data_IF_801958851902
#
_entry.id   IF_801958851902
#
_cell.length_a   1.000
_cell.length_b   1.000
_cell.length_c   1.000
_cell.angle_alpha   90.00
_cell.angle_beta   90.00
_cell.angle_gamma   90.00
#
_symmetry.space_group_name_H-M   'P 1'
#
loop_
_entity.id
_entity.type
_entity.pdbx_description
1 polymer ?
#
# COMPACT_ATOMS: atom_id res chain seq x y z
N UNK A 1 -45.30 -24.37 15.23
CA UNK A 1 -45.76 -22.97 15.67
C UNK A 1 -44.84 -22.15 15.95
N UNK A 2 -44.74 -20.84 14.91
CA UNK A 2 -43.52 -20.15 14.75
C UNK A 2 -44.24 -19.05 14.01
N UNK A 3 -44.88 -18.25 14.31
CA UNK A 3 -45.86 -17.15 13.26
C UNK A 3 -46.18 -15.66 14.26
N UNK A 4 -45.58 -15.56 15.13
CA UNK A 4 -46.51 -14.09 16.00
C UNK A 4 -45.36 -13.40 16.80
N UNK A 5 -43.55 -13.51 17.00
CA UNK A 5 -42.76 -12.55 17.10
C UNK A 5 -42.83 -11.63 15.95
N UNK A 6 -43.13 -11.40 15.39
CA UNK A 6 -42.62 -10.67 14.29
C UNK A 6 -43.69 -9.18 14.27
N UNK A 7 -44.76 -9.04 15.30
CA UNK A 7 -45.77 -8.01 15.16
C UNK A 7 -45.11 -7.15 16.63
N UNK A 8 -44.45 -7.53 17.74
CA UNK A 8 -43.87 -6.86 19.14
C UNK A 8 -42.78 -6.04 18.26
N UNK A 9 -42.45 -5.97 17.56
CA UNK A 9 -40.78 -5.47 17.57
C UNK A 9 -41.21 -3.86 16.37
N UNK A 10 -42.73 -3.92 15.95
CA UNK A 10 -42.86 -2.39 15.16
C UNK A 10 -43.43 -1.83 16.20
N UNK A 11 -44.25 -2.38 17.13
CA UNK A 11 -44.89 -1.16 18.49
C UNK A 11 -43.92 0.02 18.74
N UNK A 12 -42.46 -0.84 19.19
CA UNK A 12 -41.57 -0.23 20.57
C UNK A 12 -40.52 0.66 19.04
N UNK A 13 -40.62 0.33 17.85
CA UNK A 13 -40.00 1.82 17.00
C UNK A 13 -40.93 3.04 16.29
N UNK A 14 -42.34 2.96 16.93
CA UNK A 14 -42.94 3.84 16.96
C UNK A 14 -43.11 5.17 17.59
N UNK A 15 -42.72 4.89 18.95
CA UNK A 15 -42.85 5.24 20.27
C UNK A 15 -41.69 6.30 20.61
N UNK A 16 -40.19 6.56 19.98
CA UNK A 16 -39.29 7.11 20.27
C UNK A 16 -38.79 7.93 19.18
N UNK A 17 -40.15 8.53 18.42
CA UNK A 17 -39.86 9.91 17.25
C UNK A 17 -40.77 10.65 17.26
N UNK A 18 -41.31 10.93 18.65
CA UNK A 18 -42.14 12.07 19.07
C UNK A 18 -41.68 12.95 20.30
N UNK A 19 -40.62 13.07 20.62
CA UNK A 19 -40.06 13.98 22.02
C UNK A 19 -38.76 14.59 21.36
N UNK A 20 -39.00 15.74 20.09
CA UNK A 20 -38.46 16.63 20.10
C UNK A 20 -38.76 17.65 19.44
N UNK A 21 -39.84 18.23 19.78
CA UNK A 21 -40.66 19.52 19.33
C UNK A 21 -41.17 20.04 20.17
N UNK A 22 -40.23 21.08 21.06
CA UNK A 22 -40.31 22.23 22.05
C UNK A 22 -39.43 22.95 21.84
N UNK A 23 -39.21 23.53 20.98
CA UNK A 23 -38.31 25.12 20.97
C UNK A 23 -38.85 26.00 21.06
N UNK A 24 -39.61 26.76 22.30
CA UNK A 24 -39.29 28.22 22.31
C UNK A 24 -38.66 29.38 22.19
N UNK A 25 -39.75 30.40 21.27
CA UNK A 25 -39.26 31.34 20.07
C UNK A 25 -39.09 32.85 21.41
N UNK A 26 -37.78 33.41 21.32
CA UNK A 26 -38.14 34.69 21.31
C UNK A 26 -37.25 35.66 20.70
N UNK A 27 -37.70 36.45 20.15
CA UNK A 27 -36.36 37.40 19.84
C UNK A 27 -36.84 38.51 20.47
N UNK A 28 -35.85 39.73 20.80
CA UNK A 28 -35.72 40.59 20.54
C UNK A 28 -34.56 41.79 21.00
N UNK A 29 -34.08 42.42 19.80
CA UNK A 29 -33.84 43.71 20.28
C UNK A 29 -32.72 44.17 21.45
N UNK A 30 -31.31 44.78 21.41
CA UNK A 30 -30.96 45.74 20.23
C UNK A 30 -30.71 46.53 20.53
N UNK A 31 -29.36 47.47 20.44
CA UNK A 31 -29.06 49.33 21.18
C UNK A 31 -27.25 49.24 20.10
N UNK A 32 -27.46 50.24 19.08
CA UNK A 32 -26.43 50.47 18.67
C UNK A 32 -25.66 51.48 20.08
N UNK A 33 -24.39 51.71 20.40
CA UNK A 33 -23.67 52.85 21.03
C UNK A 33 -22.41 53.11 20.13
N UNK A 34 -23.00 53.97 19.83
CA UNK A 34 -21.51 55.00 18.78
C UNK A 34 -20.19 55.52 19.81
N UNK A 35 -18.96 55.20 19.79
CA UNK A 35 -18.06 55.79 20.60
C UNK A 35 -17.07 56.54 19.99
N UNK A 36 -16.54 57.72 19.33
CA UNK A 36 -15.31 58.45 18.71
C UNK A 36 -14.41 58.75 19.57
N UNK A 37 -12.92 58.72 18.76
CA UNK A 37 -11.84 59.01 19.33
C UNK A 37 -11.43 57.55 20.11
N UNK A 38 -10.09 57.61 19.84
CA UNK A 38 -8.99 58.95 19.52
C UNK A 38 -7.67 58.41 18.73
N UNK A 39 -6.82 58.77 18.08
CA UNK A 39 -5.93 58.60 17.16
C UNK A 39 -4.51 58.51 18.19
N UNK A 40 -3.96 57.03 17.96
CA UNK A 40 -2.82 56.24 18.23
C UNK A 40 -2.11 55.81 17.64
N UNK A 41 -1.21 56.06 17.17
CA UNK A 41 -0.22 55.56 16.43
C UNK A 41 0.73 55.12 17.24
N UNK A 42 0.27 53.25 17.15
CA UNK A 42 1.17 52.25 17.60
C UNK A 42 1.73 51.15 16.08
N UNK A 43 2.98 51.49 16.19
CA UNK A 43 3.67 50.93 15.29
C UNK A 43 3.78 48.73 15.23
N UNK A 44 2.92 48.49 14.98
CA UNK A 44 2.30 47.19 14.64
C UNK A 44 3.07 46.61 13.14
N UNK A 45 4.38 46.26 13.50
CA UNK A 45 5.32 45.36 12.76
C UNK A 45 4.69 44.29 12.82
N UNK A 46 4.26 43.42 11.79
CA UNK A 46 3.26 42.01 11.87
C UNK A 46 4.82 41.33 12.54
N UNK A 47 4.39 40.80 14.08
CA UNK A 47 5.16 39.87 14.60
C UNK A 47 4.94 38.12 13.90
N UNK A 48 5.78 38.18 12.55
CA UNK A 48 5.70 36.82 12.10
C UNK A 48 5.47 35.66 13.20
N UNK A 49 4.80 34.64 13.56
CA UNK A 49 4.76 33.74 15.03
C UNK A 49 6.49 33.19 14.28
N UNK A 50 7.44 33.45 15.61
CA UNK A 50 8.56 33.10 15.13
C UNK A 50 8.97 31.60 15.50
N UNK A 51 9.67 30.74 14.62
CA UNK A 51 9.96 29.38 14.73
C UNK A 51 9.05 28.54 14.84
N UNK A 52 8.15 28.20 14.07
CA UNK A 52 8.24 26.52 13.60
C UNK A 52 8.64 25.29 14.85
N UNK A 53 8.68 24.57 15.56
CA UNK A 53 10.10 23.95 15.94
C UNK A 53 10.31 22.82 14.68
N UNK A 54 11.38 23.01 14.58
CA UNK A 54 12.53 22.01 13.60
C UNK A 54 12.54 21.05 14.25
N UNK A 55 11.08 19.95 14.50
CA UNK A 55 11.79 18.86 14.51
C UNK A 55 12.09 17.72 13.68
N UNK A 56 12.62 16.41 13.77
CA UNK A 56 12.77 15.64 12.97
C UNK A 56 11.80 14.80 12.28
N UNK A 57 10.83 14.76 10.89
CA UNK A 57 10.10 13.45 10.72
C UNK A 57 10.69 12.24 10.74
N UNK A 58 10.36 11.27 11.18
CA UNK A 58 10.41 9.74 11.27
C UNK A 58 9.76 9.14 10.48
N UNK A 59 10.28 7.98 9.39
CA UNK A 59 9.39 6.93 8.67
C UNK A 59 9.74 5.81 9.07
N UNK A 60 9.38 4.68 9.68
CA UNK A 60 9.84 3.12 9.90
C UNK A 60 8.56 2.35 9.13
N UNK A 61 9.89 2.06 8.09
CA UNK A 61 9.12 0.58 7.20
C UNK A 61 9.41 -0.79 8.32
N UNK A 62 8.59 -1.22 8.57
CA UNK A 62 8.62 -2.13 10.08
C UNK A 62 9.04 -3.45 9.59
N UNK A 63 9.92 -4.11 9.24
CA UNK A 63 10.10 -5.80 8.90
C UNK A 63 9.07 -6.45 9.68
N UNK A 64 7.90 -6.67 8.85
CA UNK A 64 6.54 -7.72 9.01
C UNK A 64 6.97 -9.04 8.44
N UNK A 65 8.04 -9.65 7.76
CA UNK A 65 7.85 -10.26 6.68
C UNK A 65 7.07 -9.80 5.53
N UNK A 66 6.50 -10.86 4.57
CA UNK A 66 5.45 -10.44 3.87
C UNK A 66 4.55 -9.85 4.22
N UNK A 67 4.16 -8.16 4.11
CA UNK A 67 3.06 -7.75 4.22
C UNK A 67 3.63 -6.15 4.33
N UNK A 68 2.90 -5.05 5.36
CA UNK A 68 3.28 -3.71 5.44
C UNK A 68 2.94 -3.41 7.08
N UNK A 69 3.77 -2.69 7.10
CA UNK A 69 3.52 -1.44 8.35
C UNK A 69 4.31 -0.22 8.44
N UNK A 70 4.19 0.67 8.06
CA UNK A 70 4.64 2.42 7.97
C UNK A 70 4.39 2.92 8.84
N UNK A 71 5.00 3.34 9.52
CA UNK A 71 4.66 4.07 10.71
C UNK A 71 5.44 5.37 10.84
N UNK A 72 4.89 6.60 10.80
CA UNK A 72 5.37 7.96 11.01
C UNK A 72 4.78 9.11 11.88
N UNK A 73 6.30 9.15 12.13
CA UNK A 73 5.90 10.65 13.24
C UNK A 73 6.74 11.73 12.76
N UNK A 74 5.66 12.38 12.98
CA UNK A 74 5.89 13.80 12.40
C UNK A 74 6.93 14.83 13.26
N UNK A 75 6.76 15.94 12.90
CA UNK A 75 8.16 16.69 13.70
C UNK A 75 7.60 17.44 14.72
N UNK A 76 5.97 17.49 15.61
CA UNK A 76 5.95 17.66 16.40
C UNK A 76 5.18 16.33 17.25
N UNK A 77 5.74 15.25 17.08
CA UNK A 77 5.71 13.92 17.34
C UNK A 77 3.81 13.60 17.72
N UNK A 78 3.28 13.88 16.74
CA UNK A 78 2.14 12.97 16.30
C UNK A 78 2.27 11.77 15.32
N UNK A 79 1.68 10.84 15.42
CA UNK A 79 2.00 9.44 14.66
C UNK A 79 0.60 9.11 13.91
N UNK A 80 1.28 8.71 12.31
CA UNK A 80 0.61 7.83 11.32
C UNK A 80 1.30 6.69 11.69
N UNK A 81 0.04 5.41 11.65
CA UNK A 81 0.41 4.14 11.23
C UNK A 81 -0.61 3.79 9.83
N UNK A 82 0.21 3.08 8.54
CA UNK A 82 -0.23 2.66 7.78
C UNK A 82 0.23 1.11 7.84
N UNK A 83 -1.25 0.19 7.86
CA UNK A 83 -1.27 -0.91 7.93
C UNK A 83 -0.41 -1.71 9.32
N UNK A 84 -0.46 -2.76 9.33
CA UNK A 84 0.52 -3.48 10.58
C UNK A 84 0.70 -5.28 10.51
N UNK A 85 0.59 -5.43 9.00
CA UNK A 85 1.13 -6.95 8.67
C UNK A 85 -0.05 -7.56 8.86
N UNK A 86 0.08 -9.22 8.48
CA UNK A 86 -0.04 -10.12 8.99
C UNK A 86 -0.70 -10.26 10.57
N UNK A 87 -1.38 -11.08 10.77
CA UNK A 87 -1.89 -11.62 11.92
C UNK A 87 -1.37 -11.90 13.02
N UNK A 88 -0.03 -12.16 12.36
CA UNK A 88 1.01 -13.25 13.53
C UNK A 88 2.06 -11.97 13.56
N UNK A 89 2.11 -10.69 13.06
CA UNK A 89 2.60 -9.78 13.21
C UNK A 89 2.47 -8.50 14.17
N UNK A 90 0.79 -8.69 14.20
CA UNK A 90 0.60 -7.24 15.56
C UNK A 90 1.05 -7.34 16.58
N UNK A 91 1.56 -8.29 17.09
CA UNK A 91 1.71 -8.23 18.49
C UNK A 91 3.79 -7.88 18.07
N UNK A 92 4.01 -8.29 17.02
CA UNK A 92 5.65 -7.28 16.98
C UNK A 92 5.76 -6.01 16.61
N UNK A 93 4.73 -5.73 15.77
CA UNK A 93 4.49 -3.96 15.43
C UNK A 93 4.21 -3.55 16.48
N UNK A 94 3.14 -4.13 17.80
CA UNK A 94 3.25 -3.22 18.88
C UNK A 94 4.55 -3.23 19.51
N UNK A 95 4.82 -4.26 19.79
CA UNK A 95 6.13 -3.72 20.58
C UNK A 95 6.96 -3.09 19.92
N UNK A 96 7.38 -3.07 18.75
CA UNK A 96 8.08 -1.79 17.94
C UNK A 96 7.60 -0.63 18.08
N UNK A 97 6.27 -0.59 18.38
CA UNK A 97 6.31 1.13 18.02
C UNK A 97 6.31 1.44 19.67
N UNK A 98 6.10 0.52 20.51
CA UNK A 98 6.10 1.08 21.83
C UNK A 98 7.73 1.00 22.09
N UNK A 99 8.83 0.39 21.55
CA UNK A 99 10.13 0.78 21.54
C UNK A 99 10.72 2.05 21.28
N UNK A 100 9.92 3.10 20.13
CA UNK A 100 9.63 4.20 19.91
C UNK A 100 9.42 5.22 20.64
N UNK A 101 8.55 4.52 21.93
CA UNK A 101 7.90 5.26 23.09
C UNK A 101 6.73 5.82 22.90
N UNK A 102 6.00 5.31 21.63
CA UNK A 102 4.93 5.77 21.05
C UNK A 102 3.66 5.04 21.94
N UNK A 103 2.59 5.95 22.31
CA UNK A 103 0.85 5.39 23.16
C UNK A 103 -0.25 5.62 22.25
N UNK A 104 0.74 6.54 21.58
CA UNK A 104 -1.15 7.09 20.90
C UNK A 104 -0.78 6.85 19.69
N UNK A 105 -1.78 6.35 18.05
CA UNK A 105 -1.12 6.67 17.12
C UNK A 105 -2.75 7.50 16.63
N UNK A 106 -2.08 8.95 16.59
CA UNK A 106 -3.30 10.40 16.42
C UNK A 106 -4.20 9.72 14.76
N UNK A 107 -3.42 9.12 13.55
CA UNK A 107 -3.92 8.47 12.12
C UNK A 107 -3.76 6.96 12.06
N UNK A 108 -4.95 6.63 11.83
CA UNK A 108 -4.77 4.89 11.28
C UNK A 108 -5.22 4.60 10.33
N UNK A 109 -4.60 4.09 9.52
CA UNK A 109 -5.07 3.92 7.78
C UNK A 109 -4.46 2.35 7.08
N UNK A 110 -5.62 1.37 7.13
CA UNK A 110 -5.48 0.33 6.40
C UNK A 110 -5.72 0.49 4.99
N UNK A 111 -4.71 0.39 4.02
CA UNK A 111 -4.95 0.56 2.76
C UNK A 111 -5.77 -0.08 2.05
N UNK A 112 -5.79 -1.46 2.38
CA UNK A 112 -6.80 -2.31 1.61
C UNK A 112 -7.49 -3.71 1.99
N UNK A 113 -8.06 -4.58 2.09
CA UNK A 113 -8.57 -5.59 2.93
C UNK A 113 -8.27 -6.76 2.59
N UNK A 114 -6.33 -6.74 2.61
CA UNK A 114 -5.68 -8.18 2.23
C UNK A 114 -4.79 -8.46 3.82
N UNK A 115 -4.79 -9.60 3.90
CA UNK A 115 -4.16 -10.27 5.54
C UNK A 115 -2.92 -9.54 5.84
N UNK A 116 -1.85 -9.33 5.24
CA UNK A 116 -0.63 -9.23 5.00
C UNK A 116 -0.46 -7.30 5.04
N UNK A 117 -1.79 -6.63 4.96
CA UNK A 117 -1.83 -5.45 5.29
C UNK A 117 -2.34 -5.29 6.53
N UNK A 118 -3.88 -5.43 7.17
CA UNK A 118 -5.19 -5.52 8.06
C UNK A 118 -4.70 -6.69 9.31
N UNK A 119 -4.04 -7.41 8.69
CA UNK A 119 -4.15 -8.50 9.92
C UNK A 119 -3.44 -7.78 11.34
N UNK A 120 -2.60 -7.83 11.64
CA UNK A 120 -2.07 -6.75 12.40
C UNK A 120 -3.05 -5.77 13.25
N UNK A 121 -3.36 -5.66 12.78
CA UNK A 121 -3.62 -3.77 12.88
C UNK A 121 -5.70 -4.30 14.33
N UNK A 122 -6.01 -5.26 14.48
CA UNK A 122 -6.74 -5.59 15.52
C UNK A 122 -5.68 -5.56 16.75
N UNK A 123 -4.66 -6.34 17.03
CA UNK A 123 -3.21 -6.07 17.95
C UNK A 123 -2.95 -4.57 18.39
N UNK A 124 -2.91 -3.97 17.09
CA UNK A 124 -2.52 -2.12 17.16
C UNK A 124 -3.78 -1.28 18.15
N UNK A 125 -4.89 -1.76 17.38
CA UNK A 125 -5.73 -0.90 17.88
C UNK A 125 -6.52 -1.31 19.92
N UNK A 126 -6.26 -2.32 19.71
CA UNK A 126 -6.20 -3.14 21.27
C UNK A 126 -4.92 -2.24 22.74
N UNK A 127 -3.82 -2.15 22.03
CA UNK A 127 -3.24 -1.82 22.37
C UNK A 127 -2.26 -0.67 22.51
N UNK A 128 -2.94 0.65 21.74
CA UNK A 128 -2.90 2.15 21.86
C UNK A 128 -4.09 2.89 21.68
N UNK A 129 -4.37 4.06 22.25
CA UNK A 129 -4.89 5.33 21.85
C UNK A 129 -4.53 5.37 20.52
N UNK A 130 -6.07 5.50 19.68
CA UNK A 130 -6.23 5.33 18.66
C UNK A 130 -7.19 7.09 18.58
N UNK A 131 -6.71 7.93 17.51
CA UNK A 131 -7.38 8.80 17.30
C UNK A 131 -8.52 9.11 16.29
N UNK A 132 -7.88 8.85 15.07
CA UNK A 132 -8.94 8.83 13.58
C UNK A 132 -8.52 7.45 12.67
N UNK A 133 -9.90 6.61 12.32
CA UNK A 133 -9.07 5.42 11.39
C UNK A 133 -9.62 5.62 9.89
N UNK A 134 -9.01 5.52 9.11
CA UNK A 134 -9.05 5.52 7.77
C UNK A 134 -9.22 4.25 7.22
N UNK A 135 -9.93 4.25 6.28
CA UNK A 135 -10.69 2.83 5.41
C UNK A 135 -11.30 3.13 4.11
N UNK A 136 -10.89 2.62 3.10
CA UNK A 136 -10.86 2.59 1.48
C UNK A 136 -12.76 2.07 1.72
N UNK A 137 -13.39 2.36 1.10
CA UNK A 137 -14.95 1.83 1.35
C UNK A 137 -15.33 1.00 0.45
N UNK A 138 -14.53 -0.48 0.49
CA UNK A 138 -14.56 -1.71 0.18
C UNK A 138 -14.70 -2.73 1.28
N UNK A 139 -16.00 -3.51 0.48
CA UNK A 139 -16.21 -4.43 1.95
C UNK A 139 -15.35 -6.13 1.61
N UNK A 140 -15.21 -6.74 2.55
CA UNK A 140 -14.28 -7.96 2.18
C UNK A 140 -14.87 -9.41 3.72
N UNK A 141 -15.18 -10.81 3.11
CA UNK A 141 -15.83 -10.98 4.06
C UNK A 141 -14.87 -12.24 4.90
N UNK A 142 -13.70 -11.76 4.53
CA UNK A 142 -12.80 -12.80 5.31
C UNK A 142 -12.73 -12.84 7.11
N UNK A 143 -12.01 -13.39 7.47
CA UNK A 143 -12.06 -13.43 9.28
C UNK A 143 -11.34 -12.30 9.60
N UNK A 144 -10.20 -12.00 9.15
CA UNK A 144 -9.23 -10.79 9.29
C UNK A 144 -9.95 -9.47 8.99
N UNK A 145 -10.55 -9.44 7.94
CA UNK A 145 -11.45 -8.02 7.79
C UNK A 145 -12.41 -7.78 9.13
N UNK A 146 -13.40 -8.71 8.73
CA UNK A 146 -14.31 -9.32 10.21
C UNK A 146 -13.49 -8.48 11.79
N UNK A 147 -12.53 -9.38 12.39
CA UNK A 147 -11.95 -9.07 13.37
C UNK A 147 -11.14 -7.36 13.21
N UNK A 148 -11.05 -6.87 12.53
CA UNK A 148 -10.56 -5.47 12.07
C UNK A 148 -12.00 -4.22 12.65
N UNK A 149 -12.76 -5.08 11.52
CA UNK A 149 -14.58 -4.11 12.43
C UNK A 149 -14.84 -4.36 13.49
N UNK A 150 -14.13 -5.88 14.39
CA UNK A 150 -15.18 -5.72 15.55
C UNK A 150 -13.91 -4.89 16.23
N UNK A 151 -12.42 -5.23 16.09
CA UNK A 151 -11.64 -4.44 16.58
C UNK A 151 -12.31 -2.77 17.17
N UNK A 152 -11.85 -2.12 15.86
CA UNK A 152 -12.68 -0.63 15.49
C UNK A 152 -14.22 -0.66 16.11
N UNK A 153 -15.41 -1.64 16.36
CA UNK A 153 -16.46 -1.27 17.13
C UNK A 153 -16.14 -1.34 18.33
N UNK A 154 -15.74 -2.86 19.18
CA UNK A 154 -15.37 -2.69 20.55
C UNK A 154 -14.47 -1.50 21.05
N UNK A 155 -13.87 -0.73 20.36
CA UNK A 155 -12.97 0.34 20.92
C UNK A 155 -14.03 1.66 20.52
N UNK A 156 -15.15 1.73 20.31
CA UNK A 156 -15.79 2.70 19.79
C UNK A 156 -15.73 4.06 18.48
N UNK A 157 -15.12 3.48 18.19
CA UNK A 157 -14.03 4.24 16.86
C UNK A 157 -15.30 4.02 15.64
N UNK A 158 -14.71 5.19 14.42
CA UNK A 158 -15.01 5.40 14.22
C UNK A 158 -14.66 5.60 12.62
N UNK A 159 -15.02 4.45 11.39
CA UNK A 159 -14.14 4.41 10.31
C UNK A 159 -14.54 5.76 8.89
N UNK A 160 -13.76 6.57 9.06
CA UNK A 160 -13.54 7.85 7.75
C UNK A 160 -13.47 6.96 6.86
N UNK A 161 -13.97 7.35 5.47
CA UNK A 161 -13.53 6.80 4.28
C UNK A 161 -12.16 7.45 3.66
N UNK A 162 -11.06 6.77 3.30
CA UNK A 162 -9.90 6.68 2.60
C UNK A 162 -10.30 6.96 1.21
N UNK A 163 -9.64 8.24 0.57
CA UNK A 163 -9.70 8.21 -1.11
C UNK A 163 -9.27 9.47 -1.44
N UNK A 164 -8.82 9.67 -2.91
CA UNK A 164 -8.28 10.88 -3.26
C UNK A 164 -8.74 12.28 -2.99
N UNK A 165 -8.09 12.97 -2.23
CA UNK A 165 -8.14 14.87 -1.88
C UNK A 165 -8.29 14.44 -0.41
N UNK A 166 -8.32 13.54 0.24
CA UNK A 166 -8.32 13.84 1.71
C UNK A 166 -7.42 13.91 2.23
N UNK A 167 -7.21 15.52 3.10
CA UNK A 167 -6.06 16.10 3.92
C UNK A 167 -5.83 15.58 5.03
N UNK A 168 -5.35 15.06 5.77
CA UNK A 168 -5.03 14.61 7.07
C UNK A 168 -4.09 16.00 7.90
N UNK A 169 -5.38 16.46 9.01
CA UNK A 169 -5.36 17.43 9.71
C UNK A 169 -4.40 16.94 10.89
N UNK A 170 -3.23 16.89 10.64
CA UNK A 170 -2.47 16.03 11.82
C UNK A 170 -1.19 16.72 12.54
N UNK A 171 -0.56 17.95 11.73
CA UNK A 171 0.45 18.09 12.16
C UNK A 171 0.71 19.42 10.79
N UNK A 172 0.95 20.97 11.35
CA UNK A 172 0.90 22.09 10.46
C UNK A 172 2.32 22.43 9.99
N UNK A 173 3.04 21.31 10.07
CA UNK A 173 4.14 21.23 9.56
C UNK A 173 4.61 20.50 8.76
N UNK A 174 3.45 19.43 7.91
CA UNK A 174 3.54 18.73 7.02
C UNK A 174 2.30 18.90 6.13
N UNK A 175 2.58 18.70 4.74
CA UNK A 175 1.52 17.95 4.61
C UNK A 175 1.07 16.69 3.71
N UNK A 176 0.14 16.32 4.47
CA UNK A 176 -0.48 14.48 4.04
C UNK A 176 -1.39 14.75 3.44
N UNK A 177 -1.76 14.18 2.23
CA UNK A 177 -2.92 13.84 1.60
C UNK A 177 -2.85 12.36 0.71
N UNK A 178 -4.37 11.94 0.78
CA UNK A 178 -4.51 10.95 -0.16
C UNK A 178 -4.85 10.80 -1.54
N UNK A 179 -3.81 10.48 -1.88
CA UNK A 179 -3.59 10.02 -3.75
C UNK A 179 -4.61 9.27 -4.20
N UNK A 180 -5.21 8.37 -3.12
CA UNK A 180 -5.94 7.34 -3.85
C UNK A 180 -6.69 6.31 -2.98
N UNK A 181 -7.79 5.80 -3.00
CA UNK A 181 -8.54 5.50 -4.01
C UNK A 181 -9.03 6.46 -5.07
N UNK A 182 -9.13 6.54 -6.33
CA UNK A 182 -9.84 7.62 -7.50
C UNK A 182 -11.23 7.17 -8.06
N UNK A 183 -11.28 6.06 -7.62
CA UNK A 183 -12.53 5.78 -8.06
C UNK A 183 -13.13 4.53 -7.05
N UNK A 184 -14.54 4.87 -7.01
CA UNK A 184 -15.30 3.94 -6.09
C UNK A 184 -15.37 2.31 -6.30
N UNK A 185 -14.97 1.85 -7.23
CA UNK A 185 -14.82 -0.06 -7.65
C UNK A 185 -13.88 -0.22 -8.40
N UNK A 186 -13.14 -1.20 -8.35
CA UNK A 186 -12.08 -1.93 -8.79
C UNK A 186 -12.34 -2.98 -8.74
N UNK A 187 -11.53 -3.93 -9.82
CA UNK A 187 -11.28 -5.24 -10.11
C UNK A 187 -10.81 -5.91 -9.09
N UNK A 188 -9.62 -5.66 -8.80
CA UNK A 188 -8.83 -6.20 -7.85
C UNK A 188 -8.34 -5.20 -6.87
N UNK A 189 -8.45 -6.17 -5.17
CA UNK A 189 -8.72 -5.69 -4.04
C UNK A 189 -7.83 -4.81 -3.74
N UNK A 190 -6.58 -4.49 -4.37
CA UNK A 190 -5.12 -4.23 -4.64
C UNK A 190 -5.35 -2.75 -4.57
N UNK A 191 -5.64 -2.65 -5.66
CA UNK A 191 -6.33 -1.23 -6.48
C UNK A 191 -7.48 0.02 -5.27
N UNK A 192 -7.93 -0.69 -4.75
CA UNK A 192 -8.72 0.22 -3.83
C UNK A 192 -7.32 0.96 -2.45
N UNK A 193 -6.26 0.42 -2.61
CA UNK A 193 -5.30 0.72 -1.65
C UNK A 193 -5.11 2.44 -1.52
N UNK A 194 -5.05 3.07 -0.23
CA UNK A 194 -5.07 4.32 0.48
C UNK A 194 -3.61 4.39 -0.20
N UNK A 195 -3.30 5.16 -1.07
CA UNK A 195 -2.05 6.22 -1.53
C UNK A 195 -1.99 7.07 -0.77
N UNK A 196 -1.02 7.74 0.37
CA UNK A 196 -0.59 8.54 1.16
C UNK A 196 0.96 9.25 0.71
N UNK A 197 0.78 9.94 0.29
CA UNK A 197 1.54 11.71 -0.25
C UNK A 197 1.91 12.40 1.01
N UNK A 198 3.31 12.42 1.66
CA UNK A 198 3.33 13.33 2.72
C UNK A 198 4.53 14.27 2.22
N UNK A 199 4.37 15.80 2.81
CA UNK A 199 5.46 16.72 2.00
C UNK A 199 6.11 17.45 3.82
N UNK A 200 7.52 17.33 3.75
CA UNK A 200 7.81 18.31 4.85
C UNK A 200 8.74 19.07 4.37
N UNK A 201 8.73 20.43 4.00
CA UNK A 201 9.23 21.70 3.38
C UNK A 201 9.75 20.34 2.28
N UNK A 202 11.11 20.49 2.02
CA UNK A 202 11.57 20.05 0.41
C UNK A 202 11.50 18.76 0.72
N UNK A 203 10.88 17.91 1.35
CA UNK A 203 11.02 16.32 1.67
C UNK A 203 10.12 15.82 1.30
N UNK A 204 9.82 14.67 0.31
CA UNK A 204 9.05 14.04 0.15
C UNK A 204 8.58 12.50 0.20
N UNK A 205 7.31 11.92 0.63
CA UNK A 205 7.31 10.43 0.50
C UNK A 205 6.11 10.13 -0.17
N UNK A 206 5.73 8.92 -0.52
CA UNK A 206 4.27 8.11 -1.12
C UNK A 206 4.38 7.00 -1.15
N UNK A 207 3.61 6.90 -0.12
CA UNK A 207 2.98 5.07 0.86
C UNK A 207 2.16 4.83 0.18
N UNK A 208 2.20 3.70 -0.92
CA UNK A 208 1.32 3.37 -1.80
C UNK A 208 0.12 1.91 -1.26
N UNK A 209 0.39 1.46 -0.52
CA UNK A 209 0.23 -0.19 -0.19
C UNK A 209 0.51 -0.22 -1.41
N UNK A 210 -0.69 -1.57 -1.92
CA UNK A 210 -0.71 -2.35 -2.83
C UNK A 210 -1.11 -2.16 -4.54
N UNK A 211 -1.54 -0.38 -4.55
CA UNK A 211 -1.72 -0.02 -5.56
C UNK A 211 -0.91 -0.83 -7.01
N UNK A 212 -1.92 -1.17 -8.14
CA UNK A 212 -1.73 -1.43 -9.22
C UNK A 212 -1.89 -1.38 -10.38
N UNK A 213 -1.41 -1.02 -11.63
CA UNK A 213 -1.46 -0.71 -12.87
C UNK A 213 -2.98 0.26 -13.03
N UNK A 214 -4.17 -0.18 -12.85
CA UNK A 214 -5.38 0.62 -12.50
C UNK A 214 -5.30 1.68 -11.98
N UNK A 215 -5.30 1.65 -10.50
CA UNK A 215 -5.36 2.86 -9.60
C UNK A 215 -4.11 3.73 -9.89
N UNK A 216 -2.75 3.02 -10.32
CA UNK A 216 -1.42 3.89 -10.98
C UNK A 216 -2.18 4.93 -11.76
N UNK A 217 -2.39 4.56 -12.98
CA UNK A 217 -3.12 5.26 -14.00
C UNK A 217 -4.13 6.22 -13.58
N UNK A 218 -5.14 5.92 -13.10
CA UNK A 218 -6.36 6.70 -11.96
C UNK A 218 -4.71 7.87 -11.32
N UNK A 219 -4.28 8.17 -10.66
CA UNK A 219 -3.65 9.00 -10.01
C UNK A 219 -2.99 9.65 -10.67
N UNK A 220 -2.16 8.89 -11.93
CA UNK A 220 -1.68 9.90 -13.24
C UNK A 220 -2.69 10.76 -13.98
N UNK A 221 -3.91 10.39 -14.22
CA UNK A 221 -5.15 10.72 -15.04
C UNK A 221 -5.76 12.00 -14.30
N UNK A 222 -5.51 11.82 -13.03
CA UNK A 222 -6.46 12.76 -12.28
C UNK A 222 -5.45 14.12 -11.84
N UNK A 223 -3.56 14.18 -12.54
CA UNK A 223 -2.83 15.12 -12.63
C UNK A 223 -2.49 15.23 -11.03
N UNK A 224 -2.73 14.57 -10.00
CA UNK A 224 -2.32 14.80 -8.63
C UNK A 224 -0.38 14.85 -9.08
N UNK A 225 -0.11 15.43 -8.26
CA UNK A 225 1.49 15.95 -8.12
C UNK A 225 1.71 14.68 -7.31
N UNK A 226 2.69 13.62 -8.00
CA UNK A 226 3.08 11.97 -7.40
C UNK A 226 4.03 12.58 -7.51
N UNK A 227 4.91 13.31 -7.68
CA UNK A 227 6.91 13.44 -7.11
C UNK A 227 6.61 13.13 -5.94
N UNK A 228 7.54 12.51 -5.63
CA UNK A 228 8.49 12.27 -4.16
C UNK A 228 10.00 11.84 -4.18
N UNK A 229 10.23 11.95 -3.34
CA UNK A 229 11.78 11.54 -2.64
C UNK A 229 12.05 10.03 -2.49
N UNK A 230 10.58 9.65 -1.55
CA UNK A 230 10.95 8.31 -1.49
C UNK A 230 9.54 7.99 -2.12
N UNK A 231 9.83 6.71 -2.51
CA UNK A 231 8.84 6.21 -2.83
C UNK A 231 8.43 4.42 -1.40
N UNK A 232 7.24 3.86 -1.17
CA UNK A 232 7.13 2.82 -0.97
C UNK A 232 6.54 2.31 -2.28
N UNK A 233 7.45 0.74 -2.73
CA UNK A 233 7.32 0.52 -3.78
C UNK A 233 6.30 -0.65 -3.79
N UNK A 234 5.35 -0.13 -4.70
CA UNK A 234 3.39 -1.00 -5.22
C UNK A 234 3.71 -2.57 -5.02
N UNK A 235 2.57 -2.46 -4.12
CA UNK A 235 2.63 -4.04 -4.14
C UNK A 235 3.84 -4.96 -4.09
N UNK A 236 4.45 -4.77 -2.57
CA UNK A 236 6.14 -5.13 -2.66
C UNK A 236 6.97 -5.19 -3.85
N UNK A 237 7.06 -4.83 -4.78
CA UNK A 237 7.69 -5.28 -5.89
C UNK A 237 6.79 -5.81 -6.75
N UNK A 238 5.91 -6.08 -6.90
CA UNK A 238 5.20 -7.11 -8.19
C UNK A 238 5.47 -6.21 -9.30
N UNK A 239 5.20 -7.48 -10.33
CA UNK A 239 5.61 -7.04 -11.57
C UNK A 239 4.05 -5.83 -12.45
N UNK A 240 3.27 -6.20 -11.90
CA UNK A 240 1.93 -5.66 -11.84
C UNK A 240 1.68 -4.21 -11.15
N UNK A 241 2.91 -3.75 -10.57
CA UNK A 241 2.65 -2.21 -10.29
C UNK A 241 3.74 -1.46 -10.19
N UNK A 242 4.04 -0.43 -10.09
CA UNK A 242 4.96 0.45 -9.86
C UNK A 242 5.59 0.69 -11.44
N UNK A 243 4.32 0.88 -12.39
CA UNK A 243 4.43 0.55 -13.81
C UNK A 243 5.31 1.75 -14.25
N UNK A 244 6.04 1.76 -15.36
CA UNK A 244 6.97 3.25 -16.07
C UNK A 244 6.12 4.16 -15.62
N UNK A 245 4.89 4.52 -16.63
CA UNK A 245 4.58 5.99 -16.08
C UNK A 245 4.62 6.09 -15.27
N UNK A 246 4.20 5.35 -13.96
CA UNK A 246 4.25 6.00 -12.49
C UNK A 246 5.58 6.24 -11.83
N UNK A 247 6.33 5.32 -12.23
CA UNK A 247 7.80 5.76 -11.56
C UNK A 247 8.21 7.14 -12.13
N UNK A 248 7.81 7.36 -13.45
CA UNK A 248 8.14 8.47 -13.97
C UNK A 248 7.85 9.77 -13.46
N UNK A 249 6.95 9.62 -13.03
CA UNK A 249 6.26 10.93 -12.46
C UNK A 249 5.98 10.88 -11.41
N UNK A 250 6.27 10.05 -10.16
CA UNK A 250 7.16 9.85 -8.72
C UNK A 250 8.56 10.33 -8.75
N UNK A 251 9.11 10.09 -9.95
CA UNK A 251 10.73 10.10 -9.82
C UNK A 251 11.69 9.93 -8.56
N UNK A 252 11.32 8.96 -7.82
CA UNK A 252 12.01 8.48 -6.38
C UNK A 252 13.56 8.71 -6.68
N UNK A 253 14.33 9.14 -5.77
CA UNK A 253 15.36 9.20 -5.30
C UNK A 253 15.37 7.48 -4.59
N UNK A 254 14.70 7.32 -3.72
CA UNK A 254 15.01 6.15 -2.81
C UNK A 254 13.36 5.15 -3.18
N UNK A 255 14.07 3.74 -2.93
CA UNK A 255 12.56 2.90 -3.60
C UNK A 255 12.50 1.82 -2.26
N UNK A 256 11.66 1.96 -1.44
CA UNK A 256 11.10 0.85 -0.17
C UNK A 256 10.38 -0.41 -0.66
N UNK A 257 11.45 -1.42 -0.78
CA UNK A 257 10.22 -2.89 -0.39
C UNK A 257 10.15 -3.45 0.21
N UNK A 258 8.94 -3.32 0.91
CA UNK A 258 8.34 -3.52 2.30
C UNK A 258 8.43 -5.64 1.74
N UNK A 259 8.96 -6.36 1.93
CA UNK A 259 8.67 -7.79 1.67
C UNK A 259 9.20 -9.07 2.21
N UNK A 260 9.11 -10.19 2.16
CA UNK A 260 9.39 -11.50 3.49
C UNK A 260 10.93 -12.15 2.66
N UNK A 261 11.57 -12.72 3.27
CA UNK A 261 12.60 -13.33 2.91
C UNK A 261 11.69 -14.93 2.39
N UNK A 262 12.08 -15.07 0.66
CA UNK A 262 11.54 -16.56 0.85
C UNK A 262 10.07 -16.56 0.33
N UNK A 263 9.55 -15.62 0.15
CA UNK A 263 8.42 -14.99 0.09
C UNK A 263 7.59 -16.23 -1.06
N UNK A 264 6.35 -16.60 -0.75
CA UNK A 264 5.53 -17.63 -1.34
C UNK A 264 5.45 -16.77 -3.38
N UNK A 265 5.47 -15.24 -3.04
CA UNK A 265 5.10 -14.85 -4.24
C UNK A 265 5.95 -14.43 -5.70
N UNK A 266 7.33 -14.72 -4.69
CA UNK A 266 8.08 -14.47 -5.78
C UNK A 266 8.59 -12.90 -5.43
N UNK A 267 8.16 -12.11 -4.73
CA UNK A 267 8.37 -10.45 -4.55
C UNK A 267 9.67 -10.56 -4.04
N UNK A 268 10.48 -9.10 -4.15
CA UNK A 268 10.27 -8.35 -5.26
C UNK A 268 10.29 -9.38 -6.91
N UNK A 269 9.78 -9.21 -7.73
CA UNK A 269 10.14 -9.42 -9.15
C UNK A 269 11.06 -8.89 -9.78
N UNK A 270 11.88 -9.59 -10.70
CA UNK A 270 13.11 -8.94 -11.30
C UNK A 270 12.87 -7.83 -11.90
N UNK A 271 11.78 -7.82 -12.72
CA UNK A 271 11.11 -6.66 -13.50
C UNK A 271 11.05 -5.86 -12.91
N UNK A 272 9.99 -5.87 -11.84
CA UNK A 272 10.37 -4.42 -10.69
C UNK A 272 11.24 -4.05 -9.99
N UNK A 273 12.35 -4.83 -10.00
CA UNK A 273 13.72 -4.66 -9.41
C UNK A 273 14.62 -3.99 -10.66
N UNK A 274 14.20 -3.93 -11.70
CA UNK A 274 15.04 -3.75 -13.05
C UNK A 274 14.44 -2.49 -13.65
N UNK A 275 12.88 -1.75 -13.50
CA UNK A 275 12.36 -0.84 -13.83
C UNK A 275 12.98 0.30 -12.39
N UNK A 276 12.83 -0.04 -11.39
CA UNK A 276 13.63 0.81 -10.41
C UNK A 276 15.06 0.88 -10.40
N UNK A 277 15.82 0.13 -11.08
CA UNK A 277 17.63 0.35 -11.39
C UNK A 277 17.78 1.33 -12.31
N UNK A 278 16.75 0.90 -13.39
CA UNK A 278 16.90 1.46 -14.57
C UNK A 278 16.61 3.04 -14.36
N UNK A 279 15.35 3.49 -13.71
CA UNK A 279 15.41 4.83 -13.19
C UNK A 279 16.34 5.50 -12.58
N UNK A 280 17.48 4.73 -11.92
CA UNK A 280 18.47 5.33 -10.79
C UNK A 280 17.95 5.12 -9.35
N UNK A 281 17.19 4.52 -9.40
CA UNK A 281 16.15 4.69 -7.69
C UNK A 281 17.10 3.77 -6.63
N UNK A 282 17.76 4.07 -5.70
CA UNK A 282 18.65 3.83 -4.49
C UNK A 282 17.48 2.65 -3.58
N UNK A 283 17.55 1.05 -4.16
CA UNK A 283 16.66 0.29 -3.64
C UNK A 283 17.14 -0.22 -2.08
N UNK A 284 16.29 -0.11 -1.39
CA UNK A 284 16.33 -0.80 -0.11
C UNK A 284 14.95 -1.95 0.09
N UNK A 285 15.16 -2.82 0.45
CA UNK A 285 14.22 -4.02 0.96
C UNK A 285 14.39 -4.28 2.57
N UNK A 286 12.94 -4.58 3.02
CA UNK A 286 13.25 -5.34 4.41
C UNK A 286 13.52 -6.38 4.85
N UNK A 287 13.16 -7.45 3.84
CA UNK A 287 14.45 -9.17 3.97
C UNK A 287 15.28 -9.41 4.19
N UNK A 288 16.02 -8.14 3.36
CA UNK A 288 17.61 -7.58 3.34
C UNK A 288 18.33 -6.84 4.95
N UNK A 289 17.66 -5.70 5.05
CA UNK A 289 17.96 -4.52 5.55
C UNK A 289 17.01 -4.72 7.46
N UNK A 290 16.15 -5.56 7.07
CA UNK A 290 15.15 -5.52 8.75
C UNK A 290 14.28 -4.27 8.56
N UNK A 291 14.47 -3.91 9.66
CA UNK A 291 13.48 -2.73 10.16
C UNK A 291 14.42 -1.33 9.27
N UNK A 292 13.74 -0.59 8.12
CA UNK A 292 14.70 0.61 7.94
C UNK A 292 13.79 2.22 8.45
N UNK A 293 14.55 3.02 8.93
CA UNK A 293 14.46 3.99 9.48
C UNK A 293 14.68 5.26 8.30
N UNK A 294 13.63 5.81 7.95
CA UNK A 294 14.32 6.90 7.26
C UNK A 294 14.00 8.54 8.09
N UNK A 295 15.20 9.43 8.49
CA UNK A 295 14.82 10.36 9.41
C UNK A 295 14.98 11.77 8.47
N UNK A 296 14.36 12.90 8.26
CA UNK A 296 14.70 14.04 7.84
C UNK A 296 14.15 15.51 8.64
N UNK A 297 14.76 16.41 8.20
CA UNK A 297 14.72 17.89 9.10
C UNK A 297 14.23 18.67 7.76
N UNK A 298 13.63 18.00 7.03
CA UNK A 298 12.58 18.55 5.63
C UNK A 298 13.82 18.90 4.52
N UNK A 299 15.29 18.41 4.35
CA UNK A 299 15.94 19.38 3.42
C UNK A 299 16.80 17.75 3.13
N UNK A 300 17.02 17.57 4.20
CA UNK A 300 18.24 15.90 4.42
C UNK A 300 17.57 15.14 4.91
N UNK A 301 18.02 13.26 4.18
CA UNK A 301 17.79 12.28 4.55
C UNK A 301 19.24 11.42 5.33
N UNK A 302 18.65 10.75 6.14
CA UNK A 302 19.33 9.73 6.99
C UNK A 302 18.67 8.38 6.81
N UNK A 303 19.39 6.90 6.53
CA UNK A 303 18.79 6.12 6.19
C UNK A 303 19.24 5.33 6.76
N UNK A 304 18.66 4.65 8.00
CA UNK A 304 19.01 3.72 9.12
C UNK A 304 18.86 2.09 9.02
N UNK A 305 19.54 1.32 8.70
CA UNK A 305 19.46 -0.02 8.26
C UNK A 305 19.79 -1.00 9.72
N UNK A 306 18.71 -1.70 10.20
CA UNK A 306 18.69 -2.64 11.70
C UNK A 306 19.76 -3.87 10.90
N UNK A 307 19.35 -3.88 9.77
CA UNK A 307 20.53 -5.18 9.30
C UNK A 307 21.45 -4.88 8.21
N UNK A 308 22.68 -4.76 8.41
CA UNK A 308 23.47 -4.10 7.07
C UNK A 308 23.45 -5.48 5.90
N UNK A 309 22.78 -5.52 4.88
CA UNK A 309 22.39 -6.27 4.08
C UNK A 309 23.98 -6.28 3.41
N UNK A 310 24.23 -7.60 2.37
CA UNK A 310 25.10 -7.58 1.63
C UNK A 310 24.67 -6.99 0.99
N UNK A 311 26.47 -6.14 1.00
CA UNK A 311 26.26 -4.90 0.00
C UNK A 311 26.38 -5.27 -1.57
N UNK A 312 25.37 -5.08 -2.32
CA UNK A 312 25.83 -5.57 -3.94
C UNK A 312 26.17 -4.00 -4.03
N UNK A 313 26.98 -3.95 -5.19
CA UNK A 313 27.66 -2.77 -5.56
C UNK A 313 26.48 -2.39 -6.56
N UNK A 314 25.82 -0.89 -6.95
CA UNK A 314 25.46 -0.24 -7.71
C UNK A 314 26.01 -0.91 -8.90
N UNK A 315 25.04 -1.05 -9.95
CA UNK A 315 25.10 -1.62 -11.07
C UNK A 315 25.79 -0.51 -12.04
N UNK A 316 26.87 -0.38 -12.15
CA UNK A 316 27.38 0.66 -12.26
C UNK A 316 27.12 2.20 -13.79
N UNK A 317 26.09 3.00 -13.56
CA UNK A 317 26.19 4.07 -14.59
C UNK A 317 27.11 4.31 -15.42
N UNK A 318 27.51 3.58 -16.87
CA UNK A 318 27.95 4.00 -17.96
C UNK A 318 28.61 2.93 -18.71
N UNK A 319 27.98 2.82 -19.73
CA UNK A 319 28.95 1.53 -20.42
C UNK A 319 29.65 2.75 -21.54
N UNK A 320 30.92 2.78 -21.08
CA UNK A 320 31.39 3.34 -22.36
C UNK A 320 32.34 1.81 -22.82
N UNK A 321 32.43 1.84 -24.28
CA UNK A 321 32.82 0.45 -24.75
C UNK A 321 34.40 0.96 -24.89
N UNK A 322 35.34 -0.06 -24.56
CA UNK A 322 36.87 -0.24 -25.22
C UNK A 322 36.85 -1.96 -25.92
N UNK A 323 37.41 -1.95 -26.72
CA UNK A 323 37.39 -3.11 -27.43
C UNK A 323 39.49 -4.07 -27.09
N UNK A 324 39.32 -4.87 -27.19
CA UNK A 324 40.75 -5.63 -27.48
C UNK A 324 41.35 -5.93 -26.14
N UNK A 325 42.05 -6.92 -25.83
CA UNK A 325 42.52 -8.21 -26.24
C UNK A 325 43.11 -9.03 -24.80
N UNK A 326 42.71 -10.48 -24.72
CA UNK A 326 42.51 -11.69 -25.81
C UNK A 326 41.95 -13.20 -25.02
N UNK A 327 40.90 -14.21 -25.15
CA UNK A 327 41.36 -15.43 -25.61
C UNK A 327 41.60 -16.02 -24.03
N UNK A 328 40.77 -16.69 -23.40
CA UNK A 328 40.80 -18.06 -23.04
C UNK A 328 39.46 -18.62 -22.70
N UNK A 329 39.50 -19.68 -24.13
CA UNK A 329 38.43 -20.61 -24.44
C UNK A 329 37.38 -20.59 -22.88
N UNK A 330 36.05 -20.01 -23.37
CA UNK A 330 35.18 -21.01 -22.83
C UNK A 330 34.32 -21.16 -23.83
N UNK A 331 33.40 -22.25 -24.14
CA UNK A 331 32.53 -22.71 -25.64
C UNK A 331 31.68 -21.65 -25.52
N UNK A 332 31.22 -20.95 -26.54
CA UNK A 332 29.70 -20.67 -27.01
C UNK A 332 28.42 -21.58 -26.24
N UNK A 333 27.40 -21.27 -25.60
CA UNK A 333 26.21 -22.13 -25.18
C UNK A 333 25.95 -21.32 -26.61
N UNK A 334 25.35 -22.85 -27.13
CA UNK A 334 24.02 -22.87 -28.76
C UNK A 334 22.73 -22.47 -27.87
N UNK A 335 22.33 -21.67 -29.21
CA UNK A 335 20.26 -21.57 -28.56
C UNK A 335 20.44 -21.95 -27.56
N UNK A 336 19.52 -20.75 -26.64
CA UNK A 336 19.14 -21.59 -25.42
C UNK A 336 17.44 -22.30 -25.91
N UNK A 337 17.67 -23.50 -25.60
CA UNK A 337 16.52 -24.54 -25.81
C UNK A 337 15.21 -24.04 -25.65
N UNK A 338 14.07 -23.86 -26.09
CA UNK A 338 12.50 -23.65 -26.06
C UNK A 338 12.07 -24.74 -25.18
N UNK A 339 12.43 -25.17 -24.26
CA UNK A 339 12.08 -26.25 -23.62
C UNK A 339 10.11 -25.84 -23.29
N UNK A 340 9.61 -26.73 -24.09
CA UNK A 340 8.04 -26.28 -24.32
C UNK A 340 7.49 -27.40 -22.61
N UNK A 341 6.30 -26.93 -22.26
CA UNK A 341 5.73 -26.82 -21.13
C UNK A 341 4.16 -27.72 -21.24
N UNK A 342 4.90 -29.17 -21.02
CA UNK A 342 3.40 -30.03 -21.21
C UNK A 342 2.35 -29.54 -19.96
N UNK A 343 1.36 -28.95 -19.84
CA UNK A 343 0.30 -29.02 -18.67
C UNK A 343 -0.12 -29.68 -17.85
N UNK A 344 0.01 -30.57 -18.47
CA UNK A 344 -0.46 -32.19 -17.74
C UNK A 344 0.58 -32.79 -16.72
N UNK A 345 1.88 -32.91 -17.18
CA UNK A 345 3.36 -33.19 -16.36
C UNK A 345 3.62 -32.27 -15.64
N UNK A 346 3.74 -31.21 -16.11
CA UNK A 346 4.75 -30.19 -15.22
C UNK A 346 4.41 -29.67 -14.08
N UNK A 347 5.54 -29.53 -12.97
CA UNK A 347 5.85 -29.43 -11.69
C UNK A 347 4.56 -27.47 -11.83
N UNK A 348 3.90 -27.62 -9.95
CA UNK A 348 3.69 -26.00 -10.11
C UNK A 348 4.68 -25.22 -10.50
N UNK A 349 5.97 -25.14 -10.28
CA UNK A 349 7.18 -24.31 -10.47
C UNK A 349 7.11 -24.15 -11.79
N UNK A 350 7.37 -25.34 -12.91
CA UNK A 350 7.15 -25.30 -14.64
C UNK A 350 6.04 -24.46 -15.10
N UNK A 351 4.76 -25.02 -14.31
CA UNK A 351 3.81 -24.19 -14.75
C UNK A 351 3.71 -22.36 -15.20
N UNK A 352 4.46 -21.88 -13.64
CA UNK A 352 4.66 -20.79 -13.60
C UNK A 352 5.46 -19.98 -14.93
N UNK A 353 6.35 -21.03 -15.66
CA UNK A 353 7.03 -20.11 -16.34
C UNK A 353 6.17 -19.40 -17.92
N UNK A 354 4.84 -20.25 -17.49
CA UNK A 354 3.67 -20.00 -18.75
C UNK A 354 3.69 -18.49 -18.50
N UNK A 355 3.03 -17.61 -19.90
CA UNK A 355 2.41 -16.60 -19.25
C UNK A 355 1.50 -16.29 -18.93
N UNK A 356 0.61 -15.40 -17.88
CA UNK A 356 -0.46 -14.98 -17.37
C UNK A 356 -0.56 -16.36 -16.04
N UNK A 357 0.48 -17.61 -16.22
CA UNK A 357 0.25 -18.39 -15.08
C UNK A 357 0.78 -18.02 -13.86
N UNK A 358 0.03 -17.48 -12.84
CA UNK A 358 1.34 -17.81 -11.72
C UNK A 358 1.15 -18.76 -10.78
N UNK A 359 0.90 -18.93 -9.51
CA UNK A 359 0.62 -19.97 -8.38
C UNK A 359 -0.86 -20.03 -8.61
N UNK A 360 -1.56 -19.12 -8.27
CA UNK A 360 -2.93 -19.06 -8.30
C UNK A 360 -3.52 -20.32 -9.46
N UNK A 361 -3.00 -19.79 -10.52
CA UNK A 361 -3.52 -20.98 -11.99
C UNK A 361 -2.20 -21.82 -11.77
N UNK A 362 -1.69 -21.93 -11.56
CA UNK A 362 -1.15 -23.19 -11.57
C UNK A 362 -1.44 -24.21 -10.71
N UNK A 363 -1.74 -23.81 -9.38
CA UNK A 363 -2.57 -24.85 -8.58
C UNK A 363 -4.23 -25.17 -9.45
N UNK A 364 -4.61 -24.46 -9.44
CA UNK A 364 -5.67 -24.16 -10.47
C UNK A 364 -5.60 -25.79 -11.63
N UNK A 365 -4.49 -25.37 -12.72
CA UNK A 365 -4.32 -26.03 -13.51
C UNK A 365 -3.93 -27.62 -12.61
N UNK A 366 -3.34 -27.59 -12.13
CA UNK A 366 -3.15 -28.77 -11.47
C UNK A 366 -3.92 -29.49 -10.52
N UNK A 367 -4.32 -28.97 -10.35
CA UNK A 367 -6.40 -29.91 -9.43
C UNK A 367 -7.22 -30.09 -10.54
N UNK A 368 -7.24 -28.94 -12.11
CA UNK A 368 -8.32 -29.39 -13.19
C UNK A 368 -7.88 -30.86 -14.32
N UNK A 369 -6.52 -31.26 -13.96
CA UNK A 369 -5.74 -31.90 -14.98
C UNK A 369 -6.26 -33.74 -15.06
N UNK A 370 -6.49 -34.11 -16.36
CA UNK A 370 -5.55 -34.24 -17.46
C UNK A 370 -6.94 -32.74 -18.18
N UNK A 371 -6.06 -32.10 -19.05
CA UNK A 371 -6.50 -31.57 -20.20
C UNK A 371 -6.34 -32.05 -21.88
N UNK A 372 -7.22 -32.38 -22.53
CA UNK A 372 -7.19 -32.87 -24.17
C UNK A 372 -6.59 -31.73 -25.03
N UNK A 373 -6.59 -30.65 -24.54
CA UNK A 373 -6.01 -29.62 -25.84
C UNK A 373 -5.57 -27.96 -24.61
N UNK A 374 -5.13 -27.43 -25.57
CA UNK A 374 -4.22 -25.93 -24.82
C UNK A 374 -5.16 -25.04 -24.28
N UNK A 375 -6.42 -25.43 -25.74
CA UNK A 375 -8.19 -24.28 -25.50
C UNK A 375 -9.09 -24.76 -23.86
N UNK A 376 -8.60 -25.74 -23.43
CA UNK A 376 -9.30 -26.03 -22.49
C UNK A 376 -8.73 -25.72 -21.02
N UNK A 377 -8.06 -24.76 -20.87
CA UNK A 377 -6.61 -23.99 -20.08
C UNK A 377 -8.30 -22.95 -19.49
N UNK A 378 -9.26 -22.81 -20.30
CA UNK A 378 -10.71 -21.87 -20.42
C UNK A 378 -11.78 -22.45 -19.07
N UNK A 379 -11.19 -23.67 -18.46
CA UNK A 379 -11.77 -24.33 -17.28
C UNK A 379 -11.06 -23.88 -16.12
N UNK A 380 -10.13 -23.57 -16.20
CA UNK A 380 -9.53 -22.63 -15.13
C UNK A 380 -10.19 -20.83 -15.20
N UNK A 381 -10.44 -20.90 -13.97
CA UNK A 381 -11.40 -19.74 -13.54
C UNK A 381 -10.27 -18.43 -13.63
N UNK A 382 -10.84 -17.24 -14.38
CA UNK A 382 -9.88 -16.15 -14.53
C UNK A 382 -8.98 -16.35 -15.91
N UNK A 383 -8.88 -17.72 -16.40
CA UNK A 383 -8.17 -17.49 -17.85
C UNK A 383 -9.40 -17.93 -18.74
N UNK A 384 -9.56 -16.24 -19.64
CA UNK A 384 -10.52 -15.79 -20.50
C UNK A 384 -9.91 -16.16 -22.04
N UNK A 385 -10.72 -16.34 -22.92
CA UNK A 385 -10.31 -16.19 -24.33
C UNK A 385 -9.07 -15.00 -24.75
N UNK A 386 -8.75 -14.06 -24.25
CA UNK A 386 -7.50 -13.35 -24.42
C UNK A 386 -6.27 -13.59 -23.41
N UNK A 387 -6.28 -14.17 -21.97
CA UNK A 387 -5.20 -15.13 -21.87
C UNK A 387 -4.78 -15.85 -22.24
N UNK A 388 -5.85 -16.50 -22.71
CA UNK A 388 -5.56 -18.36 -23.70
C UNK A 388 -4.80 -18.08 -25.08
N UNK A 389 -5.33 -16.92 -26.00
CA UNK A 389 -4.60 -16.49 -26.90
C UNK A 389 -3.09 -16.08 -26.75
N UNK A 390 -2.70 -15.12 -25.64
CA UNK A 390 -1.30 -15.34 -25.50
C UNK A 390 -0.82 -16.03 -24.97
N UNK A 391 -1.41 -17.41 -24.16
CA UNK A 391 -0.65 -18.18 -23.80
C UNK A 391 -0.30 -19.34 -25.18
N UNK A 392 -1.18 -18.96 -26.15
CA UNK A 392 -0.89 -19.97 -27.81
C UNK A 392 0.04 -19.34 -28.02
N UNK A 393 0.12 -17.94 -28.46
CA UNK A 393 1.49 -17.32 -29.08
C UNK A 393 2.61 -16.86 -28.28
N UNK A 394 2.60 -17.36 -27.11
CA UNK A 394 4.18 -17.71 -26.48
C UNK A 394 4.87 -19.23 -26.96
N UNK A 395 4.01 -20.15 -27.12
CA UNK A 395 4.08 -21.16 -28.13
C UNK A 395 4.99 -22.22 -26.78
N UNK A 396 5.29 -21.72 -25.69
CA UNK A 396 5.74 -22.32 -24.90
C UNK A 396 4.96 -24.19 -24.34
N UNK A 397 3.38 -23.72 -23.76
CA UNK A 397 2.61 -24.46 -23.38
C UNK A 397 2.39 -25.32 -24.40
N UNK A 398 2.11 -26.81 -23.77
CA UNK A 398 0.92 -27.77 -25.12
C UNK A 398 0.60 -28.62 -23.92
N UNK A 399 0.34 -29.95 -24.37
CA UNK A 399 -0.61 -30.91 -24.29
C UNK A 399 0.40 -32.29 -25.10
N UNK A 400 0.76 -32.97 -23.92
CA UNK A 400 1.33 -33.97 -25.07
C UNK A 400 0.14 -34.77 -25.08
N UNK A 401 -0.36 -35.36 -26.40
CA UNK A 401 -0.97 -36.73 -26.95
C UNK A 401 -0.81 -37.41 -26.29
N UNK A 402 -1.49 -38.42 -25.02
CA UNK A 402 -1.48 -39.20 -24.30
C UNK A 402 -1.44 -40.85 -24.79
N UNK A 403 -0.65 -40.82 -25.20
CA UNK A 403 -0.66 -42.30 -26.06
C UNK A 403 -1.49 -43.78 -24.84
N UNK A 404 -2.13 -44.56 -25.49
CA UNK A 404 -2.74 -45.53 -24.75
C UNK A 404 -1.79 -46.72 -24.08
N UNK A 405 -2.02 -46.37 -22.81
CA UNK A 405 -1.44 -47.64 -22.19
C UNK A 405 -2.22 -48.16 -21.26
#
# INVERSE_FOLDING_TARGET
MFKQNKLLFFVITVMLVTALLMGCSSEDIGENLLYNGVEGQENQGVVKPSSSIKGEMKVHFIDVGQGDATLIQTPNNKTILIDAGDRDKGTSVVEYIKTQSIYTIDVLIATHPHADHIGGIPHVINSFNIGEVYMPKVPHTTKTYEDLLLAIQNKGLKIKTAKAGVTLDIDSSIEAVMMAPNSEKYESLNDYSTVLKVVYEDSSFIITGDAEESSEKEMLAKGHDLKADVLRVSHHGSRSSTIQPFLNEVNPKYGIISVGTNNRYGHPHDEAVARLSRAGVDIYRTDIHGHILITTDGQSYNIHLEKKGWSNPNPNPNPTPNTNQTDSSVAVPKSIPTEKIDINTASLEELQHIIHIGHEYAEQIINLRPFKTIDELTKVKGIGDSRLRDIIEEGKAFVEEGGEK
#
